data_IF_595697050277
#
_entry.id   IF_595697050277
#
_cell.length_a   1.000
_cell.length_b   1.000
_cell.length_c   1.000
_cell.angle_alpha   90.00
_cell.angle_beta   90.00
_cell.angle_gamma   90.00
#
_symmetry.space_group_name_H-M   'P 1'
#
loop_
_entity.id
_entity.type
_entity.pdbx_description
1 polymer ?
#
# COMPACT_ATOMS: atom_id res chain seq x y z
N UNK A 1 17.38 0.90 8.31
CA UNK A 1 15.36 1.28 8.76
C UNK A 1 15.37 0.30 7.14
N UNK A 2 14.21 -0.17 7.08
CA UNK A 2 13.50 -1.31 6.20
C UNK A 2 13.01 -0.45 5.07
N UNK A 3 13.14 -0.42 3.66
CA UNK A 3 12.99 -0.07 2.49
C UNK A 3 11.90 -1.12 1.87
N UNK A 4 10.26 -1.17 1.80
CA UNK A 4 9.39 -1.92 1.50
C UNK A 4 8.90 -0.92 -0.09
N UNK A 5 9.04 -2.18 -1.04
CA UNK A 5 7.89 -1.80 -2.08
C UNK A 5 6.44 -1.61 -1.61
N UNK A 6 5.26 -1.07 -2.56
CA UNK A 6 3.91 -1.16 -2.45
C UNK A 6 3.28 -2.51 -2.06
N UNK A 7 4.12 -3.32 -3.03
CA UNK A 7 3.31 -4.67 -3.28
C UNK A 7 4.17 -5.58 -1.77
N UNK A 8 5.06 -5.24 -1.93
CA UNK A 8 5.79 -5.86 -0.17
C UNK A 8 5.56 -6.01 0.75
N UNK A 9 5.06 -4.31 1.11
CA UNK A 9 4.32 -3.46 2.18
C UNK A 9 2.67 -4.20 2.54
N UNK A 10 2.20 -4.77 1.42
CA UNK A 10 1.34 -5.43 1.36
C UNK A 10 1.18 -6.83 1.77
N UNK A 11 2.27 -7.53 0.99
CA UNK A 11 1.96 -8.71 1.28
C UNK A 11 2.32 -9.26 3.38
N UNK A 12 3.33 -7.95 3.87
CA UNK A 12 3.70 -8.11 4.98
C UNK A 12 2.41 -7.85 6.04
N UNK A 13 1.70 -6.64 5.69
CA UNK A 13 0.31 -6.43 5.85
C UNK A 13 -0.73 -7.55 5.94
N UNK A 14 -0.84 -8.42 5.01
CA UNK A 14 -1.32 -9.50 4.89
C UNK A 14 -1.23 -10.58 5.78
N UNK A 15 0.05 -10.16 6.33
CA UNK A 15 0.50 -11.41 7.46
C UNK A 15 0.42 -11.02 8.60
N UNK A 16 0.10 -9.43 8.81
CA UNK A 16 0.19 -9.04 10.03
C UNK A 16 -1.33 -9.45 10.37
N UNK A 17 -2.16 -8.70 9.19
CA UNK A 17 -3.44 -9.10 9.64
C UNK A 17 -4.04 -10.84 10.02
N UNK A 18 -4.08 -11.92 9.27
CA UNK A 18 -4.22 -12.94 9.23
C UNK A 18 -3.96 -13.72 10.62
N UNK A 19 -2.11 -13.40 10.41
CA UNK A 19 -1.65 -14.23 12.50
C UNK A 19 -2.77 -13.19 13.61
N UNK A 20 -3.09 -12.45 13.13
CA UNK A 20 -4.30 -12.25 14.31
C UNK A 20 -5.41 -12.69 14.13
N UNK A 21 -6.35 -12.08 12.61
CA UNK A 21 -7.72 -12.76 12.78
C UNK A 21 -8.16 -13.91 12.21
N UNK A 22 -6.90 -14.70 11.74
CA UNK A 22 -7.40 -15.96 11.15
C UNK A 22 -6.23 -16.94 11.52
N UNK A 23 -5.55 -17.09 12.79
CA UNK A 23 -4.79 -17.55 13.10
C UNK A 23 -5.07 -19.18 13.16
N UNK A 24 -5.60 -19.89 12.70
CA UNK A 24 -5.88 -21.22 12.26
C UNK A 24 -5.90 -21.04 10.55
N UNK A 25 -5.37 -20.12 9.75
CA UNK A 25 -5.08 -20.45 8.34
C UNK A 25 -3.60 -19.85 8.87
N UNK A 26 -3.03 -19.37 9.65
CA UNK A 26 -1.62 -18.54 9.70
C UNK A 26 -0.41 -19.92 10.24
N UNK A 27 0.28 -19.94 9.31
CA UNK A 27 1.30 -19.68 8.52
C UNK A 27 0.34 -19.93 6.85
N UNK A 28 0.53 -18.30 5.96
CA UNK A 28 -0.09 -18.58 5.12
C UNK A 28 0.50 -19.11 4.04
N UNK A 29 -0.02 -19.84 2.81
CA UNK A 29 0.58 -20.15 1.62
C UNK A 29 0.66 -19.38 0.74
N UNK A 30 1.31 -19.30 -0.49
CA UNK A 30 1.28 -18.17 -1.45
C UNK A 30 -0.76 -17.83 -2.51
N UNK A 31 -1.11 -18.81 -2.12
CA UNK A 31 -2.58 -18.43 -2.74
C UNK A 31 -3.38 -18.23 -1.58
N UNK A 32 -3.24 -18.21 -0.35
CA UNK A 32 -3.56 -17.27 1.25
C UNK A 32 -3.11 -15.75 0.66
N UNK A 33 -1.79 -15.66 0.44
CA UNK A 33 -1.40 -14.44 0.59
C UNK A 33 -2.14 -13.67 -0.88
N UNK A 34 -2.30 -14.74 -1.86
CA UNK A 34 -2.89 -14.08 -3.10
C UNK A 34 -4.17 -13.74 -2.91
N UNK A 35 -5.42 -14.12 -2.31
CA UNK A 35 -6.75 -14.33 -1.67
C UNK A 35 -6.50 -12.81 -0.41
N UNK A 36 -5.56 -12.53 0.17
CA UNK A 36 -4.80 -11.55 1.17
C UNK A 36 -4.92 -10.44 0.76
N UNK A 37 -4.39 -10.55 -0.48
CA UNK A 37 -3.20 -9.26 -0.87
C UNK A 37 -4.77 -8.25 -1.89
N UNK A 38 -5.33 -9.51 -2.96
CA UNK A 38 -6.60 -8.90 -3.67
C UNK A 38 -8.11 -8.52 -3.12
N UNK A 39 -7.89 -8.92 -1.81
CA UNK A 39 -9.41 -8.43 -1.21
C UNK A 39 -9.87 -7.12 -1.83
N UNK A 40 -10.90 -7.20 -1.74
CA UNK A 40 -11.43 -5.61 -2.27
C UNK A 40 -12.42 -5.00 -1.08
N UNK A 41 -12.06 -5.30 0.34
CA UNK A 41 -12.17 -4.51 1.42
C UNK A 41 -10.89 -4.97 2.38
N UNK A 42 -11.03 -3.34 2.66
CA UNK A 42 -10.09 -3.49 3.92
C UNK A 42 -8.34 -3.34 2.93
N UNK A 43 -8.65 -2.76 2.11
CA UNK A 43 -7.32 -2.51 1.25
C UNK A 43 -7.40 -1.84 -0.01
N UNK A 44 -6.90 -0.75 0.39
CA UNK A 44 -6.04 0.70 -0.27
C UNK A 44 -4.80 1.32 -0.70
N UNK A 45 -4.69 1.35 -1.97
CA UNK A 45 -5.29 0.75 -3.08
C UNK A 45 -5.70 -1.25 -3.33
N UNK A 46 -7.13 -1.01 -3.75
CA UNK A 46 -7.31 -2.58 -4.22
C UNK A 46 -6.15 -3.11 -4.95
N UNK A 47 -5.74 -3.90 -5.15
CA UNK A 47 -4.46 -4.55 -6.01
C UNK A 47 -5.09 -6.23 -6.84
N UNK A 48 -4.36 -6.57 -7.88
CA UNK A 48 -4.61 -7.40 -8.60
C UNK A 48 -3.41 -8.73 -9.16
N UNK A 49 -2.73 -8.83 -7.91
CA UNK A 49 -1.73 -9.54 -8.13
C UNK A 49 -1.83 -11.06 -8.52
N UNK A 50 -0.97 -11.49 -9.19
CA UNK A 50 -1.13 -13.16 -9.68
C UNK A 50 -0.17 -13.66 -9.04
N UNK A 51 -0.71 -15.55 -8.77
CA UNK A 51 0.10 -16.17 -7.92
C UNK A 51 1.74 -15.57 -8.15
N UNK A 52 2.27 -15.92 -9.29
CA UNK A 52 3.66 -15.22 -9.34
C UNK A 52 4.27 -14.58 -8.81
N UNK A 53 3.86 -13.35 -9.28
CA UNK A 53 3.70 -12.15 -8.65
C UNK A 53 4.38 -12.05 -7.54
N UNK A 54 3.35 -12.36 -6.77
CA UNK A 54 3.43 -13.18 -4.98
C UNK A 54 4.84 -13.72 -4.81
N UNK A 55 5.03 -14.64 -5.59
CA UNK A 55 5.82 -15.83 -5.16
C UNK A 55 6.98 -14.85 -5.23
N UNK A 56 7.39 -14.24 -6.53
CA UNK A 56 8.96 -13.33 -6.38
C UNK A 56 8.57 -12.25 -5.45
N UNK A 57 7.49 -11.65 -5.12
CA UNK A 57 7.48 -10.66 -3.99
C UNK A 57 7.95 -11.52 -2.34
N UNK A 58 7.76 -12.62 -2.39
CA UNK A 58 7.47 -13.48 -1.02
C UNK A 58 9.28 -14.15 -1.35
N UNK A 59 9.79 -14.43 -2.41
CA UNK A 59 11.38 -14.41 -2.77
C UNK A 59 11.80 -13.66 -1.79
N UNK A 60 11.68 -12.23 -2.42
CA UNK A 60 12.21 -10.85 -2.30
C UNK A 60 12.31 -10.67 -0.56
N UNK A 61 11.51 -11.07 -0.10
CA UNK A 61 11.29 -11.02 1.05
C UNK A 61 11.74 -11.60 2.29
N UNK A 62 11.75 -12.53 1.97
CA UNK A 62 12.66 -14.15 2.09
C UNK A 62 14.38 -13.51 2.44
N UNK A 63 14.46 -13.24 1.28
CA UNK A 63 15.78 -12.60 1.32
C UNK A 63 16.37 -11.78 2.21
N UNK A 64 15.31 -10.58 2.09
CA UNK A 64 15.35 -9.50 2.93
C UNK A 64 15.37 -10.28 4.52
N UNK A 65 14.91 -11.43 4.50
CA UNK A 65 14.88 -11.91 6.64
C UNK A 65 14.03 -11.44 6.88
N UNK A 66 12.29 -10.81 5.89
CA UNK A 66 11.63 -10.19 6.41
C UNK A 66 10.36 -11.37 6.32
N UNK A 67 10.26 -12.13 5.51
CA UNK A 67 10.09 -13.64 6.25
C UNK A 67 10.39 -15.41 5.88
N UNK A 68 9.92 -15.86 6.36
CA UNK A 68 10.66 -17.32 6.29
C UNK A 68 9.72 -18.45 5.82
N UNK A 69 10.59 -19.54 5.62
CA UNK A 69 9.42 -20.91 5.94
C UNK A 69 9.25 -21.60 6.58
N UNK A 70 7.90 -22.25 6.58
CA UNK A 70 7.39 -23.02 7.74
C UNK A 70 8.16 -24.01 7.34
N UNK A 71 9.57 -24.75 7.86
CA UNK A 71 10.01 -25.91 7.95
C UNK A 71 9.47 -27.40 8.53
N UNK A 72 8.74 -26.87 9.61
CA UNK A 72 7.76 -27.97 9.85
C UNK A 72 6.84 -28.30 9.43
N UNK A 73 6.55 -27.73 8.85
CA UNK A 73 4.73 -28.11 7.57
C UNK A 73 5.31 -29.66 7.05
N UNK A 74 4.36 -30.67 7.41
CA UNK A 74 4.96 -31.52 6.94
C UNK A 74 3.84 -32.02 5.24
N UNK A 75 3.63 -30.68 4.75
CA UNK A 75 2.62 -30.20 3.52
C UNK A 75 3.46 -30.02 2.15
N UNK A 76 3.15 -30.58 1.24
CA UNK A 76 3.66 -30.60 -0.20
C UNK A 76 3.72 -28.72 -0.87
N UNK A 77 2.93 -28.20 0.50
CA UNK A 77 2.84 -26.81 -0.08
C UNK A 77 3.70 -25.82 0.91
N UNK A 78 4.56 -24.83 0.63
CA UNK A 78 5.50 -24.32 1.15
C UNK A 78 4.21 -23.27 1.97
N UNK A 79 4.69 -23.25 3.70
CA UNK A 79 3.84 -22.09 4.15
C UNK A 79 4.93 -21.70 4.30
N UNK A 80 4.51 -19.54 4.82
CA UNK A 80 5.73 -18.74 5.45
C UNK A 80 4.74 -18.30 6.52
N UNK A 81 6.05 -17.32 7.47
CA UNK A 81 5.33 -16.89 8.53
C UNK A 81 6.46 -15.66 8.53
N UNK A 82 6.00 -14.08 9.02
CA UNK A 82 6.80 -12.99 9.25
C UNK A 82 7.61 -13.12 9.76
N UNK A 83 8.38 -12.32 10.18
CA UNK A 83 9.28 -12.43 10.73
C UNK A 83 9.68 -10.51 11.02
N UNK A 84 8.52 -9.72 10.66
CA UNK A 84 8.94 -8.26 10.35
C UNK A 84 9.10 -8.05 11.66
N UNK A 85 7.76 -8.38 12.77
CA UNK A 85 8.04 -7.63 14.30
C UNK A 85 8.08 -8.98 15.31
N UNK A 86 8.14 -8.17 16.34
CA UNK A 86 7.73 -9.44 17.93
C UNK A 86 8.92 -10.96 17.31
N UNK A 87 10.26 -11.46 17.15
CA UNK A 87 10.66 -12.32 16.76
C UNK A 87 11.49 -12.20 17.78
N UNK A 88 12.09 -13.37 17.95
CA UNK A 88 12.59 -13.81 19.20
C UNK A 88 14.22 -12.87 19.41
N UNK A 89 14.95 -12.28 17.52
CA UNK A 89 16.06 -11.73 17.58
C UNK A 89 15.73 -10.82 16.86
N UNK A 90 14.86 -9.67 16.87
CA UNK A 90 14.06 -8.94 16.36
C UNK A 90 14.01 -7.82 17.31
N UNK A 91 15.00 -6.50 16.89
CA UNK A 91 14.69 -5.30 17.65
C UNK A 91 13.40 -4.42 17.70
N UNK A 92 12.77 -5.19 16.90
CA UNK A 92 11.30 -4.28 16.42
C UNK A 92 10.22 -5.37 17.12
N UNK A 93 9.98 -4.95 18.59
CA UNK A 93 9.15 -5.27 19.61
C UNK A 93 7.74 -4.04 20.23
N UNK A 94 6.59 -4.58 19.12
CA UNK A 94 5.09 -4.13 18.86
C UNK A 94 4.58 -4.62 20.35
N UNK A 95 3.48 -3.58 20.66
CA UNK A 95 2.57 -3.91 21.34
C UNK A 95 1.70 -4.28 20.77
N UNK A 96 0.04 -5.32 21.00
CA UNK A 96 -1.00 -5.48 19.97
C UNK A 96 -1.67 -4.09 19.39
N UNK A 97 -1.70 -3.18 20.19
CA UNK A 97 -2.28 -2.02 19.42
C UNK A 97 -1.55 -1.60 17.95
N UNK A 98 0.04 -1.48 18.69
CA UNK A 98 1.33 -0.74 18.00
C UNK A 98 1.30 -1.72 16.81
N UNK A 99 1.11 -3.01 16.68
CA UNK A 99 0.87 -3.60 15.33
C UNK A 99 -0.25 -3.74 14.69
N UNK A 100 -0.92 -3.39 15.19
CA UNK A 100 -3.11 -3.48 15.12
C UNK A 100 -2.89 -2.27 13.88
N UNK A 101 -2.31 -0.82 14.68
CA UNK A 101 -1.67 0.37 13.54
C UNK A 101 -0.97 0.23 12.40
N UNK A 102 0.18 -0.20 12.29
CA UNK A 102 0.81 -0.64 11.61
C UNK A 102 0.56 -1.74 10.63
N UNK A 103 -0.49 -2.20 11.12
CA UNK A 103 -1.12 -3.07 9.95
C UNK A 103 -1.79 -2.37 8.79
N UNK A 104 -2.67 -2.10 9.51
CA UNK A 104 -3.65 -1.04 8.80
C UNK A 104 -3.10 0.14 8.03
N UNK A 105 -1.86 0.75 8.67
CA UNK A 105 -1.48 2.05 7.82
C UNK A 105 -0.88 1.26 6.45
N UNK A 106 -0.37 -0.11 6.97
CA UNK A 106 0.42 -1.15 5.24
C UNK A 106 -0.58 -1.27 4.53
N UNK A 107 -1.91 -1.56 5.04
CA UNK A 107 -2.58 -2.08 3.81
C UNK A 107 -4.00 -1.19 3.32
N UNK A 108 -3.62 -0.11 4.01
CA UNK A 108 -4.58 1.17 3.54
C UNK A 108 -3.76 2.65 3.21
N UNK A 109 -2.56 2.97 3.73
CA UNK A 109 -1.86 4.23 3.73
C UNK A 109 -2.43 5.03 4.95
N UNK A 110 -2.10 6.39 4.69
CA UNK A 110 -2.67 7.29 5.52
C UNK A 110 -3.47 7.42 6.06
N UNK A 111 -3.98 7.44 7.72
CA UNK A 111 -5.34 7.30 8.47
C UNK A 111 -5.18 8.58 9.40
N UNK A 112 -6.75 8.75 9.68
CA UNK A 112 -6.32 9.67 11.15
C UNK A 112 -6.87 8.48 12.02
N UNK A 113 -6.66 8.96 13.71
CA UNK A 113 -6.32 8.45 14.37
C UNK A 113 -8.12 7.95 14.49
N UNK A 114 -9.19 8.37 14.74
CA UNK A 114 -10.64 8.40 14.59
C UNK A 114 -10.79 6.95 13.49
N UNK A 115 -10.48 7.00 12.32
CA UNK A 115 -10.22 5.84 11.14
C UNK A 115 -9.75 4.23 11.69
N UNK A 116 -8.41 4.68 12.31
CA UNK A 116 -7.46 3.50 13.10
C UNK A 116 -8.16 3.12 14.23
N UNK A 117 -8.73 3.59 14.83
CA UNK A 117 -9.23 2.94 16.05
C UNK A 117 -10.74 1.81 15.60
N UNK A 118 -11.34 2.75 14.49
CA UNK A 118 -12.61 1.95 13.79
C UNK A 118 -11.92 0.81 13.25
N UNK A 119 -11.13 0.79 12.14
CA UNK A 119 -10.65 -0.41 11.17
C UNK A 119 -9.49 -1.01 12.21
N UNK A 120 -9.12 -1.25 13.24
CA UNK A 120 -8.19 -2.02 13.98
C UNK A 120 -8.99 -2.55 15.30
N UNK A 121 -10.46 -2.50 15.31
CA UNK A 121 -11.27 -3.13 15.99
C UNK A 121 -10.95 -4.88 15.87
N UNK A 122 -10.66 -5.49 14.98
CA UNK A 122 -10.54 -6.77 15.04
C UNK A 122 -9.11 -7.19 14.83
N UNK A 123 -8.25 -6.70 15.24
CA UNK A 123 -6.86 -6.25 15.40
C UNK A 123 -6.47 -6.61 16.87
N UNK A 124 -6.62 -5.46 17.65
CA UNK A 124 -6.78 -4.92 18.85
C UNK A 124 -7.67 -4.55 19.83
N UNK A 125 -8.12 -3.80 20.84
CA UNK A 125 -8.89 -3.39 21.59
C UNK A 125 -8.31 -1.92 21.62
N UNK A 126 -8.66 -0.86 21.55
CA UNK A 126 -8.94 0.23 21.95
C UNK A 126 -10.12 0.74 22.65
N UNK A 127 -9.93 1.41 24.05
CA UNK A 127 -10.43 1.69 24.62
C UNK A 127 -11.64 3.08 24.18
N UNK A 128 -10.75 4.18 23.61
CA UNK A 128 -10.86 5.64 23.16
C UNK A 128 -9.88 5.95 21.84
N UNK A 129 -10.30 6.92 21.40
CA UNK A 129 -9.38 7.43 20.49
C UNK A 129 -8.06 8.01 20.70
N UNK A 130 -7.64 8.22 22.28
CA UNK A 130 -6.42 8.90 22.87
C UNK A 130 -5.97 7.79 23.16
N UNK A 131 -6.13 6.52 23.73
CA UNK A 131 -4.96 5.13 23.28
C UNK A 131 -4.51 5.29 21.88
N UNK A 132 -5.40 5.35 21.16
CA UNK A 132 -4.69 5.10 19.36
C UNK A 132 -3.82 6.33 19.60
N UNK A 133 -3.83 7.41 19.74
CA UNK A 133 -2.86 8.96 19.74
C UNK A 133 -1.62 8.49 20.64
N UNK A 134 -1.95 7.86 21.69
CA UNK A 134 -1.26 7.84 22.30
C UNK A 134 -0.19 6.36 21.92
N UNK A 135 -0.67 5.33 21.28
CA UNK A 135 -0.17 4.51 20.64
C UNK A 135 0.92 4.64 19.91
N UNK A 136 0.16 5.90 18.37
CA UNK A 136 1.04 6.59 17.54
C UNK A 136 2.00 7.29 17.74
N UNK A 137 2.06 8.27 19.24
CA UNK A 137 3.35 8.87 19.40
C UNK A 137 4.49 7.90 20.48
N UNK A 138 4.09 7.10 20.60
CA UNK A 138 5.12 5.76 21.23
C UNK A 138 5.84 5.30 19.93
N UNK A 139 4.58 5.45 18.86
CA UNK A 139 5.44 4.81 17.49
C UNK A 139 5.94 6.08 16.50
N UNK A 140 6.42 6.84 17.41
CA UNK A 140 6.65 7.90 16.57
C UNK A 140 8.65 8.36 17.12
N UNK A 141 8.29 7.29 18.61
CA UNK A 141 9.55 7.14 19.43
C UNK A 141 9.57 6.04 19.48
N UNK A 142 10.03 4.63 19.01
CA UNK A 142 10.29 3.74 19.67
C UNK A 142 11.62 3.24 19.34
N UNK A 143 11.92 3.47 21.04
CA UNK A 143 13.37 2.89 20.91
C UNK A 143 14.77 3.65 19.83
N UNK A 144 14.34 5.09 20.19
CA UNK A 144 14.87 6.41 18.88
C UNK A 144 14.54 5.97 17.40
N UNK A 145 13.98 4.88 17.45
CA UNK A 145 12.98 4.65 15.93
C UNK A 145 12.14 5.16 15.57
N UNK A 146 11.73 6.30 13.95
CA UNK A 146 10.53 7.10 14.13
C UNK A 146 9.83 5.70 13.32
N UNK A 147 8.77 5.29 13.21
CA UNK A 147 8.53 4.31 12.62
C UNK A 147 6.66 4.84 11.46
N UNK A 148 6.38 5.96 12.18
CA UNK A 148 5.10 6.59 11.71
C UNK A 148 5.32 8.39 12.17
N UNK A 149 5.11 8.61 11.03
CA UNK A 149 5.02 9.86 10.41
C UNK A 149 4.02 10.81 11.18
N UNK A 150 3.48 12.28 11.42
CA UNK A 150 1.96 13.02 11.91
C UNK A 150 2.02 13.89 10.72
N UNK A 151 1.19 13.87 9.65
CA UNK A 151 1.19 14.69 8.16
C UNK A 151 0.88 16.07 8.43
N UNK A 152 0.84 16.86 7.32
CA UNK A 152 0.14 17.76 7.68
C UNK A 152 -1.22 18.10 7.65
N UNK A 153 -2.29 18.77 8.17
CA UNK A 153 -3.42 19.22 8.39
C UNK A 153 -4.20 19.10 7.04
N UNK A 154 -4.98 18.57 6.36
CA UNK A 154 -5.77 19.08 5.13
C UNK A 154 -6.39 20.29 5.24
N UNK A 155 -6.72 20.94 4.31
CA UNK A 155 -7.70 22.22 4.53
C UNK A 155 -9.03 21.84 4.98
N UNK A 156 -9.34 22.36 5.94
CA UNK A 156 -10.66 22.33 6.79
C UNK A 156 -11.16 20.97 7.25
N UNK A 157 -9.90 20.20 7.61
CA UNK A 157 -9.95 18.95 8.48
C UNK A 157 -9.35 19.25 10.16
N UNK A 158 -10.17 18.77 11.04
CA UNK A 158 -9.42 19.18 12.72
C UNK A 158 -8.48 18.07 12.85
N UNK A 159 -8.58 16.42 12.00
CA UNK A 159 -7.38 16.03 12.51
C UNK A 159 -6.38 15.42 11.33
N UNK A 160 -5.16 14.98 11.70
CA UNK A 160 -4.35 15.13 10.62
C UNK A 160 -4.38 13.15 10.80
N UNK A 161 -3.58 12.65 9.13
CA UNK A 161 -3.06 11.62 9.08
C UNK A 161 -2.21 11.17 9.69
N UNK A 162 -1.47 10.26 9.74
CA UNK A 162 -0.38 9.49 9.96
C UNK A 162 0.01 8.54 8.98
N UNK A 163 1.39 8.36 8.21
CA UNK A 163 1.87 7.56 7.26
C UNK A 163 2.84 6.53 8.16
N UNK A 164 2.61 5.07 7.81
CA UNK A 164 4.50 4.50 8.02
C UNK A 164 5.24 4.83 7.16
N UNK A 165 6.64 4.30 8.09
CA UNK A 165 7.95 5.01 7.45
C UNK A 165 8.91 3.56 6.99
N UNK A 166 7.80 2.59 7.16
CA UNK A 166 8.33 1.26 6.44
C UNK A 166 8.90 1.06 4.81
N UNK A 167 7.82 1.98 3.90
CA UNK A 167 7.94 1.95 2.87
C UNK A 167 9.01 3.05 2.05
N UNK A 168 8.81 3.19 0.78
CA UNK A 168 9.85 4.06 0.07
C UNK A 168 9.67 5.11 0.02
N UNK A 169 10.92 6.19 0.09
CA UNK A 169 11.29 7.49 0.55
C UNK A 169 9.60 7.90 -0.37
N UNK A 170 9.55 7.64 -1.71
CA UNK A 170 9.04 8.44 -2.48
C UNK A 170 7.79 8.33 -2.20
N UNK A 171 6.80 6.71 -1.83
CA UNK A 171 5.53 6.65 -1.56
C UNK A 171 5.52 7.59 0.42
N UNK A 172 5.94 7.53 0.88
CA UNK A 172 5.97 9.10 2.15
C UNK A 172 5.93 10.43 1.53
N UNK A 173 6.86 10.79 0.28
CA UNK A 173 6.63 11.94 -0.35
C UNK A 173 5.95 12.75 -0.73
N UNK A 174 5.35 11.20 -1.55
CA UNK A 174 3.72 11.32 -2.18
C UNK A 174 2.45 11.24 -1.37
N UNK A 175 2.47 11.35 0.01
CA UNK A 175 1.62 11.80 0.68
C UNK A 175 1.71 12.89 1.98
N UNK A 176 2.90 13.36 1.52
CA UNK A 176 3.31 14.65 2.69
C UNK A 176 2.96 16.19 1.58
N UNK A 177 2.66 16.09 0.68
CA UNK A 177 2.17 16.97 -0.28
C UNK A 177 0.34 16.96 0.24
N UNK A 178 -0.42 17.55 0.65
CA UNK A 178 -1.65 18.23 0.58
C UNK A 178 -2.22 18.37 -0.87
N UNK A 179 -2.26 17.84 -1.95
CA UNK A 179 -2.47 17.79 -2.72
C UNK A 179 -3.12 19.02 -3.11
N UNK A 180 -2.46 20.02 -3.71
CA UNK A 180 -2.66 20.75 -5.50
C UNK A 180 -2.72 19.54 -6.28
N UNK A 181 -2.61 18.46 -6.75
CA UNK A 181 -2.50 17.89 -7.89
C UNK A 181 -4.11 16.57 -7.35
N UNK A 182 -4.97 16.57 -7.45
CA UNK A 182 -5.85 15.78 -8.03
C UNK A 182 -6.16 16.16 -9.30
N UNK A 183 -5.38 16.97 -10.16
CA UNK A 183 -6.33 16.67 -11.18
C UNK A 183 -4.35 16.43 -12.12
N UNK A 184 -3.92 15.36 -13.20
CA UNK A 184 -3.25 14.11 -12.81
C UNK A 184 -1.94 14.78 -13.42
N UNK A 185 -0.76 14.09 -12.56
CA UNK A 185 0.63 14.64 -12.45
C UNK A 185 1.28 13.64 -14.04
N UNK A 186 0.71 15.20 -14.81
CA UNK A 186 2.08 15.11 -15.42
C UNK A 186 2.84 16.23 -15.32
N UNK A 187 4.23 16.19 -14.80
CA UNK A 187 5.10 17.29 -15.10
C UNK A 187 4.40 18.26 -15.98
N UNK A 188 4.71 19.72 -16.13
CA UNK A 188 4.37 20.99 -16.74
C UNK A 188 5.10 20.71 -18.33
N UNK A 189 5.93 19.63 -17.79
CA UNK A 189 6.80 19.38 -18.98
C UNK A 189 6.10 18.17 -19.37
N UNK A 190 5.36 17.80 -19.40
CA UNK A 190 4.56 16.49 -19.74
C UNK A 190 3.35 16.83 -20.04
N UNK A 191 2.96 17.91 -19.22
CA UNK A 191 1.82 18.45 -19.77
C UNK A 191 1.58 19.15 -21.37
N UNK A 192 2.85 20.02 -21.47
CA UNK A 192 3.03 21.03 -22.90
C UNK A 192 3.55 19.83 -23.69
N UNK A 193 4.40 18.80 -23.88
CA UNK A 193 4.48 17.65 -24.43
C UNK A 193 3.25 16.59 -25.29
N UNK A 194 2.22 16.69 -23.91
CA UNK A 194 1.12 16.19 -24.16
C UNK A 194 -0.05 17.02 -25.36
N UNK A 195 0.02 18.35 -24.76
CA UNK A 195 -0.55 19.39 -25.57
C UNK A 195 -0.48 19.27 -27.08
N UNK A 196 1.12 19.57 -27.01
CA UNK A 196 1.64 19.71 -28.57
C UNK A 196 1.41 18.44 -29.41
N UNK A 197 1.43 17.06 -28.73
CA UNK A 197 0.82 15.96 -29.27
C UNK A 197 -0.76 16.21 -29.78
N UNK A 198 -1.55 16.27 -28.69
CA UNK A 198 -2.55 16.67 -28.94
C UNK A 198 -3.28 17.31 -30.43
N UNK A 199 -2.55 18.67 -30.13
CA UNK A 199 -2.56 19.34 -31.48
C UNK A 199 -2.37 18.88 -32.63
N UNK A 200 -0.92 18.12 -33.10
CA UNK A 200 -0.70 17.58 -33.98
C UNK A 200 -1.55 16.12 -34.05
N UNK A 201 -2.00 15.44 -33.35
CA UNK A 201 -3.29 14.60 -33.87
C UNK A 201 -4.56 15.24 -34.13
N UNK A 202 -4.81 16.32 -33.30
CA UNK A 202 -6.16 16.95 -33.99
C UNK A 202 -6.30 17.50 -35.84
N UNK A 203 -4.53 17.96 -35.82
CA UNK A 203 -4.28 18.00 -37.26
C UNK A 203 -4.61 16.99 -38.33
N UNK A 204 -3.92 16.11 -37.94
CA UNK A 204 -3.53 14.53 -38.67
C UNK A 204 -5.19 14.20 -38.83
N UNK A 205 -5.94 14.02 -37.66
CA UNK A 205 -7.33 13.38 -37.82
C UNK A 205 -8.53 14.44 -38.75
N UNK A 206 -7.98 15.71 -38.81
CA UNK A 206 -8.52 17.04 -40.13
C UNK A 206 -7.80 16.50 -41.27
N UNK A 207 -7.02 16.24 -41.63
CA UNK A 207 -6.37 15.39 -42.90
C UNK A 207 -6.85 15.07 -43.13
N UNK A 208 -6.92 13.67 -42.71
CA UNK A 208 -7.33 12.16 -42.97
C UNK A 208 -9.11 12.47 -42.73
N UNK A 209 -9.63 13.24 -42.20
CA UNK A 209 -11.15 13.04 -42.66
C UNK A 209 -11.75 13.87 -43.63
N UNK A 210 -10.76 14.79 -44.44
CA UNK A 210 -10.79 15.38 -45.11
C UNK A 210 -10.25 14.49 -46.34
N UNK A 211 -9.38 14.05 -46.85
CA UNK A 211 -9.00 13.04 -47.60
C UNK A 211 -10.23 11.65 -47.36
N UNK A 212 -10.82 11.01 -46.37
CA UNK A 212 -11.54 10.07 -46.89
C UNK A 212 -12.68 10.60 -46.83
N UNK A 213 -13.53 11.88 -46.39
CA UNK A 213 -14.80 12.80 -47.22
C UNK A 213 -14.20 12.99 -49.13
N UNK A 214 -13.18 13.19 -49.35
CA UNK A 214 -13.00 13.55 -51.03
C UNK A 214 -12.58 11.77 -51.58
N UNK A 215 -12.21 10.86 -50.86
CA UNK A 215 -12.29 9.69 -51.12
C UNK A 215 -13.62 9.12 -51.37
N UNK A 216 -14.55 9.20 -50.00
CA UNK A 216 -16.08 8.66 -50.60
C UNK A 216 -16.28 9.37 -51.49
N UNK A 217 -16.28 10.67 -51.62
CA UNK A 217 -17.12 11.07 -53.00
C UNK A 217 -16.66 10.93 -54.31
N UNK A 218 -15.66 10.34 -54.49
CA UNK A 218 -15.04 9.75 -55.38
C UNK A 218 -15.68 8.29 -55.82
N UNK A 219 -16.13 7.76 -54.96
CA UNK A 219 -16.72 6.36 -54.65
C UNK A 219 -18.38 6.14 -54.75
N UNK A 220 -19.03 7.45 -54.62
CA UNK A 220 -20.31 7.61 -54.96
C UNK A 220 -20.46 8.19 -56.72
N UNK A 221 -19.62 8.91 -57.26
CA UNK A 221 -19.50 9.05 -58.45
C UNK A 221 -19.44 7.41 -59.43
#
# INVERSE_FOLDING_TARGET
>A
MISLSPEQARVIGVMLEKETTTPEQYPLSINGLANGCNQKSNREPVMSLSESDIQNIVDELVQMNQLMVDHKASGRVNKYFHRFCNTEFGSLQLTLQQRAIICVLLLRGPQTPGELRTRTNRLADFSDVSEVEAALTALQDLNGNVLVKKLAREPGKRESRYVQLFSDEEYIQAHEEPNAATEGVLSTSESQLLSERIIALEEQVASLTEKLTQLSAQLDD
#
